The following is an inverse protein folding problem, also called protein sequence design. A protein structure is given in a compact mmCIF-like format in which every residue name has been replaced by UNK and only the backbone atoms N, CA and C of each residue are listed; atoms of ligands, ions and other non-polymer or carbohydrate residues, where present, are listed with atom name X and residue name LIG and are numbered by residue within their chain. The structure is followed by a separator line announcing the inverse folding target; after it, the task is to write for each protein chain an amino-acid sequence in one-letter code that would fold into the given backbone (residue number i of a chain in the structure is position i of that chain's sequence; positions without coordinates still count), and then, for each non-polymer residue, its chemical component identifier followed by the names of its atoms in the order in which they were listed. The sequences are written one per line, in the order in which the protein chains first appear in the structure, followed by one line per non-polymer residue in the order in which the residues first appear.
data_IF_369544009659
#
_entry.id   IF_369544009659
#
_cell.length_a   1.000
_cell.length_b   1.000
_cell.length_c   1.000
_cell.angle_alpha   90.00
_cell.angle_beta   90.00
_cell.angle_gamma   90.00
#
_symmetry.space_group_name_H-M   'P 1'
#
loop_
_entity.id
_entity.type
_entity.pdbx_description
1 polymer ?
#
# COMPACT_ATOMS: atom_id res chain seq x y z
N UNK A 1 -29.62 16.12 -17.53
CA UNK A 1 -27.91 16.11 -17.77
C UNK A 1 -26.95 15.70 -16.12
N UNK A 2 -27.74 16.46 -15.05
CA UNK A 2 -27.26 16.12 -13.94
C UNK A 2 -27.40 14.95 -13.67
N UNK A 3 -28.50 14.14 -13.71
CA UNK A 3 -28.45 12.59 -13.58
C UNK A 3 -27.90 11.35 -13.62
N UNK A 4 -27.23 11.59 -15.23
CA UNK A 4 -26.04 11.47 -15.76
C UNK A 4 -24.88 11.35 -14.95
N UNK A 5 -24.40 12.07 -15.13
CA UNK A 5 -23.01 12.92 -14.47
C UNK A 5 -22.88 12.41 -12.86
N UNK A 6 -24.07 11.74 -12.24
CA UNK A 6 -23.94 11.52 -10.65
C UNK A 6 -24.15 10.50 -10.89
N UNK A 7 -24.50 9.44 -11.80
CA UNK A 7 -24.68 8.27 -12.05
C UNK A 7 -22.98 7.53 -12.59
N UNK A 8 -22.24 8.35 -13.42
CA UNK A 8 -21.18 7.94 -14.12
C UNK A 8 -20.36 8.39 -12.87
N UNK A 9 -20.31 8.99 -12.20
CA UNK A 9 -19.43 9.43 -10.92
C UNK A 9 -19.98 8.14 -9.56
N UNK A 10 -21.13 7.66 -9.73
CA UNK A 10 -21.03 6.56 -8.41
C UNK A 10 -21.00 5.17 -9.25
N UNK A 11 -21.24 5.08 -10.64
CA UNK A 11 -20.62 3.79 -11.43
C UNK A 11 -18.84 3.99 -10.97
N UNK A 12 -18.27 5.40 -11.40
CA UNK A 12 -16.68 5.50 -11.23
C UNK A 12 -16.39 4.99 -9.78
N UNK A 13 -16.95 5.56 -8.49
CA UNK A 13 -16.50 4.45 -7.42
C UNK A 13 -16.77 3.59 -7.37
N UNK A 14 -18.05 3.21 -7.67
CA UNK A 14 -18.09 1.13 -7.37
C UNK A 14 -17.24 0.68 -8.30
N UNK A 15 -16.82 1.20 -8.91
CA UNK A 15 -15.95 0.07 -9.90
C UNK A 15 -14.02 0.43 -9.76
N UNK A 16 -14.06 1.48 -8.79
CA UNK A 16 -12.59 1.41 -7.97
C UNK A 16 -12.56 0.52 -7.01
N UNK A 17 -13.50 0.10 -5.95
CA UNK A 17 -13.87 -0.26 -4.56
C UNK A 17 -13.80 -1.76 -5.06
N UNK A 18 -13.93 -2.71 -6.25
CA UNK A 18 -14.34 -3.62 -6.20
C UNK A 18 -12.92 -4.45 -6.97
N UNK A 19 -11.47 -4.04 -8.20
CA UNK A 19 -10.89 -3.83 -7.84
C UNK A 19 -9.74 -4.46 -7.15
N UNK A 20 -8.40 -5.46 -7.34
CA UNK A 20 -7.39 -5.78 -6.84
C UNK A 20 -6.20 -4.45 -6.93
N UNK A 21 -5.21 -4.21 -6.03
CA UNK A 21 -4.62 -3.24 -6.23
C UNK A 21 -3.71 -3.21 -7.27
N UNK A 22 -3.65 -4.34 -7.86
CA UNK A 22 -2.94 -4.26 -9.88
C UNK A 22 -3.85 -3.94 -10.83
N UNK A 23 -4.77 -3.76 -10.72
CA UNK A 23 -5.84 -3.12 -11.71
C UNK A 23 -6.16 -2.55 -11.39
N UNK A 24 -5.94 -1.57 -10.30
CA UNK A 24 -6.77 -0.42 -9.41
C UNK A 24 -5.76 0.59 -10.17
N UNK A 25 -4.40 0.36 -9.81
CA UNK A 25 -3.27 1.02 -10.47
C UNK A 25 -3.18 0.94 -11.29
N UNK A 26 -3.23 0.48 -12.46
CA UNK A 26 -3.05 -0.04 -14.06
C UNK A 26 -4.29 0.60 -14.08
N UNK A 27 -5.65 1.08 -13.74
CA UNK A 27 -6.48 1.79 -14.41
C UNK A 27 -6.57 3.51 -14.01
N UNK A 28 -5.75 3.90 -12.71
CA UNK A 28 -5.33 4.85 -12.20
C UNK A 28 -4.42 5.51 -13.20
N UNK A 29 -3.20 4.79 -13.57
CA UNK A 29 -2.26 5.49 -14.24
C UNK A 29 -2.87 5.73 -15.97
N UNK A 30 -3.51 4.82 -16.17
CA UNK A 30 -4.14 4.84 -17.89
C UNK A 30 -5.34 5.85 -17.60
N UNK A 31 -5.88 6.65 -17.31
CA UNK A 31 -6.63 7.03 -16.60
C UNK A 31 -5.77 8.88 -16.88
N UNK A 32 -4.86 8.62 -16.00
CA UNK A 32 -4.12 10.07 -15.89
C UNK A 32 -2.64 10.59 -17.17
N UNK A 33 -2.54 8.71 -17.42
CA UNK A 33 -2.09 9.53 -19.01
C UNK A 33 -3.20 9.81 -19.83
N UNK A 34 -4.40 9.38 -20.26
CA UNK A 34 -5.23 10.23 -20.97
C UNK A 34 -5.47 11.64 -20.69
N UNK A 35 -5.74 12.03 -19.24
CA UNK A 35 -6.10 13.42 -18.97
C UNK A 35 -4.91 14.42 -19.05
N UNK A 36 -3.90 13.69 -18.81
CA UNK A 36 -2.70 14.52 -19.17
C UNK A 36 -1.82 14.88 -20.33
N UNK A 37 -1.51 13.73 -21.19
CA UNK A 37 -1.01 13.47 -21.79
C UNK A 37 0.85 12.76 -22.00
N UNK A 38 0.72 12.33 -20.62
CA UNK A 38 2.04 12.15 -19.94
C UNK A 38 2.17 10.33 -19.54
N UNK A 39 3.39 9.76 -20.71
CA UNK A 39 3.01 8.03 -20.39
C UNK A 39 3.69 7.95 -18.65
N UNK A 40 2.92 7.07 -18.41
CA UNK A 40 3.37 6.67 -16.95
C UNK A 40 3.54 5.04 -16.86
N UNK A 41 4.05 4.03 -16.52
CA UNK A 41 4.84 2.84 -16.32
C UNK A 41 4.44 2.20 -15.39
N UNK A 42 3.72 1.49 -15.17
CA UNK A 42 3.09 0.89 -14.27
C UNK A 42 4.11 -0.67 -13.72
N UNK A 43 4.76 -0.75 -13.07
CA UNK A 43 5.29 -2.60 -12.73
C UNK A 43 4.13 -2.61 -10.96
N UNK A 44 3.93 -3.95 -11.52
CA UNK A 44 3.41 -4.72 -10.49
C UNK A 44 3.93 -6.01 -9.58
N UNK A 45 4.34 -6.19 -8.72
CA UNK A 45 4.42 -7.69 -8.23
C UNK A 45 3.71 -7.85 -6.79
N UNK A 46 2.97 -8.87 -7.05
CA UNK A 46 1.82 -9.74 -6.42
C UNK A 46 0.76 -9.18 -6.70
N UNK A 47 -0.28 -9.41 -5.66
CA UNK A 47 -1.61 -8.23 -5.44
C UNK A 47 -2.04 -8.65 -4.19
N UNK A 48 -3.02 -7.39 -4.10
CA UNK A 48 -4.15 -7.76 -2.83
C UNK A 48 -5.31 -7.28 -3.30
N UNK A 49 -6.21 -7.99 -2.37
CA UNK A 49 -7.74 -7.61 -2.56
C UNK A 49 -8.05 -6.95 -2.32
N UNK A 50 -8.99 -6.05 -2.55
CA UNK A 50 -9.79 -4.97 -2.11
C UNK A 50 -10.36 -5.00 -0.57
N UNK A 51 -9.90 -3.65 0.21
CA UNK A 51 -10.20 -3.07 1.46
C UNK A 51 -10.38 -1.91 1.33
N UNK A 52 -10.17 -1.05 2.94
CA UNK A 52 -10.50 0.17 3.12
C UNK A 52 -8.36 0.37 3.21
N UNK A 53 -8.35 -0.38 3.49
CA UNK A 53 -6.18 -0.37 3.16
C UNK A 53 -5.67 0.25 1.72
N UNK A 54 -5.83 -0.61 1.10
CA UNK A 54 -5.51 -0.81 -0.17
C UNK A 54 -6.63 0.56 -1.43
N UNK A 55 -7.85 1.06 -0.58
CA UNK A 55 -8.85 1.61 -1.06
C UNK A 55 -8.10 3.38 -1.09
N UNK A 56 -7.54 3.44 0.04
CA UNK A 56 -6.84 4.78 0.89
C UNK A 56 -5.08 4.66 -0.09
N UNK A 57 -4.65 3.58 -0.69
CA UNK A 57 -3.44 3.50 -1.11
C UNK A 57 -3.42 3.99 -2.65
N UNK A 58 -5.15 3.62 -3.15
CA UNK A 58 -5.04 3.71 -4.67
C UNK A 58 -5.53 5.48 -4.57
N UNK A 59 -5.99 5.77 -4.03
CA UNK A 59 -6.61 7.13 -3.72
C UNK A 59 -5.22 8.18 -3.55
N UNK A 60 -4.76 7.60 -2.52
CA UNK A 60 -3.08 8.60 -2.39
C UNK A 60 -2.45 8.30 -3.56
N UNK A 61 -2.35 7.35 -4.11
CA UNK A 61 -1.18 7.04 -5.54
C UNK A 61 -1.81 7.60 -6.15
N UNK A 62 -3.52 8.39 -6.97
CA UNK A 62 -3.96 8.67 -7.58
C UNK A 62 -3.50 10.67 -7.94
N UNK A 63 -3.17 10.90 -6.42
CA UNK A 63 -3.06 12.36 -5.86
C UNK A 63 -1.38 12.15 -5.86
N UNK A 64 -0.63 11.46 -5.56
CA UNK A 64 0.45 11.44 -6.03
C UNK A 64 1.15 11.29 -7.55
N UNK A 65 0.46 10.45 -8.86
CA UNK A 65 0.62 10.93 -10.44
C UNK A 65 0.27 12.00 -10.41
N UNK A 66 -1.35 12.63 -9.99
CA UNK A 66 -1.33 13.99 -10.58
C UNK A 66 -0.56 14.85 -10.30
N UNK A 67 0.02 15.08 -9.13
CA UNK A 67 1.33 16.05 -8.93
C UNK A 67 2.82 15.39 -9.71
N UNK A 68 2.95 14.48 -9.95
CA UNK A 68 3.88 13.99 -10.70
C UNK A 68 3.59 14.76 -12.59
N UNK A 69 2.67 14.39 -12.78
CA UNK A 69 2.45 14.53 -14.45
C UNK A 69 1.84 16.46 -14.41
N UNK A 70 1.41 17.01 -13.52
CA UNK A 70 1.67 18.87 -13.34
C UNK A 70 2.89 19.03 -12.77
N UNK A 71 3.55 18.59 -12.14
CA UNK A 71 4.62 18.98 -11.49
C UNK A 71 6.45 18.88 -11.25
N UNK A 72 5.99 17.45 -11.73
CA UNK A 72 7.57 16.72 -12.20
C UNK A 72 7.72 16.54 -13.78
N UNK A 73 8.45 15.69 -14.00
CA UNK A 73 8.83 15.62 -15.16
C UNK A 73 9.31 13.90 -15.33
N UNK A 74 8.68 13.62 -16.82
CA UNK A 74 9.23 12.38 -17.41
C UNK A 74 10.76 11.75 -16.84
N UNK A 75 10.96 10.56 -16.95
CA UNK A 75 10.04 9.28 -17.05
C UNK A 75 8.87 9.22 -15.74
N UNK A 76 7.76 9.10 -15.75
CA UNK A 76 7.03 8.84 -14.35
C UNK A 76 6.77 7.45 -14.53
N UNK A 77 6.84 6.98 -12.81
CA UNK A 77 6.73 5.15 -12.73
C UNK A 77 6.13 5.05 -11.32
N UNK A 78 5.16 4.42 -11.24
CA UNK A 78 4.58 3.64 -10.59
C UNK A 78 5.06 2.04 -10.15
N UNK A 79 5.99 1.63 -8.93
CA UNK A 79 6.06 0.06 -8.75
C UNK A 79 5.21 -0.16 -7.53
N UNK A 80 5.08 -1.63 -7.76
CA UNK A 80 4.16 -1.85 -6.27
C UNK A 80 4.62 -3.47 -6.52
N UNK A 81 4.77 -3.78 -4.94
CA UNK A 81 4.83 -4.82 -4.19
C UNK A 81 3.63 -5.12 -3.34
N UNK A 82 2.83 -6.32 -3.54
CA UNK A 82 1.92 -6.97 -2.79
C UNK A 82 2.49 -7.97 -2.00
N UNK A 83 2.40 -8.11 -0.92
CA UNK A 83 2.80 -9.49 -0.45
C UNK A 83 1.84 -9.47 0.71
N UNK A 84 1.59 -11.05 1.08
CA UNK A 84 0.69 -11.24 2.15
C UNK A 84 -0.09 -10.40 3.48
N UNK A 85 0.87 -9.23 3.71
CA UNK A 85 0.95 -8.56 5.14
C UNK A 85 0.89 -7.03 4.87
N UNK A 86 1.42 -6.88 3.50
CA UNK A 86 1.74 -5.53 3.22
C UNK A 86 1.40 -5.07 2.02
N UNK A 87 1.13 -3.80 1.57
CA UNK A 87 1.40 -3.43 0.16
C UNK A 87 2.52 -1.99 -0.17
N UNK A 88 3.15 -1.95 -0.57
CA UNK A 88 4.25 -1.04 -0.50
C UNK A 88 4.12 -0.29 -2.53
N UNK A 89 3.41 1.10 -2.31
CA UNK A 89 3.71 1.74 -3.50
C UNK A 89 4.85 2.54 -3.69
N UNK A 90 5.13 3.18 -4.97
CA UNK A 90 6.57 4.35 -5.11
C UNK A 90 5.94 4.71 -6.34
N UNK A 91 5.63 5.94 -6.38
CA UNK A 91 5.49 6.80 -7.44
C UNK A 91 7.15 7.47 -7.46
N UNK A 92 7.14 7.67 -9.14
CA UNK A 92 8.41 8.29 -8.96
C UNK A 92 8.65 9.31 -10.10
N UNK A 93 9.23 10.82 -10.33
CA UNK A 93 8.99 11.72 -11.36
C UNK A 93 10.49 11.92 -11.43
N UNK A 94 10.68 12.60 -12.44
CA UNK A 94 11.98 13.03 -12.96
C UNK A 94 12.10 14.76 -13.02
N UNK A 95 11.05 15.34 -12.50
CA UNK A 95 11.24 16.94 -12.20
C UNK A 95 12.32 17.54 -11.81
N UNK A 96 12.23 18.93 -11.33
CA UNK A 96 12.79 19.61 -10.97
C UNK A 96 13.55 19.21 -9.61
N UNK A 97 12.38 18.36 -8.96
CA UNK A 97 12.15 18.03 -7.46
C UNK A 97 12.12 19.37 -6.80
N UNK A 98 11.74 19.13 -5.37
CA UNK A 98 12.37 21.09 -4.52
C UNK A 98 13.00 20.33 -3.22
N UNK A 99 13.15 21.29 -2.57
CA UNK A 99 14.02 21.04 -1.07
C UNK A 99 12.91 20.40 -0.15
N UNK A 100 12.11 19.68 0.80
CA UNK A 100 11.74 18.95 1.47
C UNK A 100 11.61 19.76 2.78
N UNK A 101 12.48 20.88 2.97
CA UNK A 101 12.64 21.89 4.21
C UNK A 101 11.89 23.10 3.43
N UNK A 102 11.66 23.20 2.49
CA UNK A 102 11.31 24.31 2.22
C UNK A 102 10.24 24.45 0.84
N UNK A 103 9.27 23.54 1.22
CA UNK A 103 8.04 23.41 0.47
C UNK A 103 7.22 24.18 -0.02
N UNK A 104 6.73 24.74 -0.92
CA UNK A 104 6.12 25.86 -1.47
C UNK A 104 4.91 26.03 -0.69
N UNK A 105 3.87 26.99 -0.67
CA UNK A 105 2.73 26.79 -0.07
C UNK A 105 1.75 25.97 -0.78
N UNK A 106 1.36 25.60 -2.15
CA UNK A 106 0.75 25.23 -2.91
C UNK A 106 0.86 23.59 -2.99
N UNK A 107 1.89 23.10 -2.40
CA UNK A 107 2.38 21.60 -2.69
C UNK A 107 2.37 21.16 -0.96
N UNK A 108 2.12 21.79 0.26
CA UNK A 108 1.64 21.07 1.68
C UNK A 108 1.02 20.93 1.47
N UNK A 109 -0.49 20.95 0.89
CA UNK A 109 -2.33 20.72 0.98
C UNK A 109 -2.26 19.49 0.55
N UNK A 110 -1.58 18.97 -0.80
CA UNK A 110 -1.54 17.86 -1.45
C UNK A 110 -0.39 16.61 -0.63
N UNK A 111 0.77 16.84 0.13
CA UNK A 111 1.24 16.30 1.02
C UNK A 111 0.83 16.04 2.39
N UNK A 112 -0.21 16.80 2.28
CA UNK A 112 -1.04 16.43 3.89
C UNK A 112 -2.10 15.73 3.76
N UNK A 113 -2.85 15.96 2.54
CA UNK A 113 -3.74 14.69 2.06
C UNK A 113 -3.12 13.54 1.70
N UNK A 114 -2.32 13.19 1.32
CA UNK A 114 -1.84 11.75 0.81
C UNK A 114 -1.02 10.88 2.12
N UNK A 115 -0.36 11.88 3.55
CA UNK A 115 -0.14 11.19 4.37
C UNK A 115 -0.98 11.17 5.51
N UNK A 116 -2.23 12.20 5.51
CA UNK A 116 -3.58 11.65 6.53
C UNK A 116 -4.25 10.94 6.05
N UNK A 117 -4.23 10.60 4.48
CA UNK A 117 -5.16 9.39 4.30
C UNK A 117 -4.42 8.20 4.86
N UNK A 118 -2.94 7.71 4.36
CA UNK A 118 -2.52 6.45 4.54
C UNK A 118 -2.37 5.90 6.03
N UNK A 119 -2.00 7.29 6.59
CA UNK A 119 -1.75 7.08 8.03
C UNK A 119 -3.22 7.09 9.00
N UNK A 120 -4.28 7.32 8.50
CA UNK A 120 -5.66 6.92 9.07
C UNK A 120 -6.08 5.28 9.03
N UNK A 121 -5.34 4.93 7.90
CA UNK A 121 -5.36 3.68 7.74
C UNK A 121 -4.65 2.21 8.38
N UNK A 122 -3.53 3.30 8.86
CA UNK A 122 -2.08 2.54 10.05
C UNK A 122 -1.14 2.33 8.78
N UNK A 123 -1.35 3.29 7.99
CA UNK A 123 0.34 3.17 6.85
C UNK A 123 1.31 4.05 7.06
N UNK A 124 2.26 4.13 6.66
CA UNK A 124 2.63 5.86 6.53
C UNK A 124 3.79 5.65 4.74
N UNK A 125 3.68 6.77 4.87
CA UNK A 125 4.41 7.77 3.68
C UNK A 125 5.67 8.80 3.75
N UNK A 126 6.38 8.38 3.07
CA UNK A 126 7.70 9.54 3.09
C UNK A 126 7.98 9.77 1.42
N UNK A 127 8.14 11.22 1.55
CA UNK A 127 8.57 11.44 0.05
C UNK A 127 9.88 12.30 0.21
N UNK A 128 10.15 11.59 -0.72
CA UNK A 128 11.66 12.02 -1.33
C UNK A 128 11.70 12.67 -2.39
N UNK A 129 12.52 14.08 -1.96
CA UNK A 129 12.58 14.70 -3.01
C UNK A 129 13.97 15.86 -2.52
N UNK A 130 14.64 15.92 -4.14
CA UNK A 130 15.84 16.73 -4.42
C UNK A 130 15.92 17.53 -5.42
N UNK A 131 16.57 18.91 -5.44
CA UNK A 131 16.73 19.70 -6.86
C UNK A 131 17.40 19.14 -7.98
N UNK A 132 17.04 18.89 -9.01
CA UNK A 132 17.67 18.45 -10.28
C UNK A 132 17.57 16.83 -10.20
N UNK A 133 17.15 16.05 -9.09
CA UNK A 133 16.64 14.47 -8.92
C UNK A 133 14.94 14.29 -9.01
N UNK A 134 14.43 14.98 -8.85
CA UNK A 134 12.74 15.02 -9.16
C UNK A 134 12.29 14.66 -7.44
N UNK A 135 10.79 13.54 -7.58
CA UNK A 135 10.30 13.49 -6.51
C UNK A 135 10.11 11.86 -6.32
N UNK A 136 9.93 11.20 -5.32
CA UNK A 136 9.49 10.11 -5.01
C UNK A 136 8.63 9.84 -3.67
N UNK A 137 7.25 9.47 -3.87
CA UNK A 137 6.60 8.91 -2.79
C UNK A 137 6.46 7.68 -2.38
N UNK A 138 6.54 7.20 -1.57
CA UNK A 138 6.68 6.02 -0.68
C UNK A 138 5.35 5.89 -0.11
N UNK A 139 4.76 5.05 -0.42
CA UNK A 139 3.67 4.37 0.44
C UNK A 139 3.77 2.81 1.45
N UNK A 140 3.36 2.83 2.38
CA UNK A 140 3.86 1.59 2.88
C UNK A 140 2.22 1.31 3.36
N UNK A 141 1.54 0.22 3.47
CA UNK A 141 0.16 -0.08 3.91
C UNK A 141 0.14 -1.27 4.18
N UNK A 142 -0.03 -1.64 5.47
CA UNK A 142 -0.44 -2.97 6.12
C UNK A 142 -1.37 -3.43 6.20
N UNK A 143 -1.82 -4.75 4.94
CA UNK A 143 -3.31 -5.48 5.01
C UNK A 143 -3.47 -6.36 6.11
N UNK A 144 -4.65 -6.74 6.42
CA UNK A 144 -4.62 -7.95 6.93
C UNK A 144 -4.59 -9.35 5.89
N UNK A 145 -3.79 -9.69 6.41
CA UNK A 145 -3.73 -11.19 5.42
C UNK A 145 -4.59 -11.99 5.79
N UNK A 146 -5.13 -12.49 4.66
CA UNK A 146 -6.30 -13.31 4.71
C UNK A 146 -6.20 -14.63 5.24
N UNK A 147 -5.92 -14.83 6.85
CA UNK A 147 -6.41 -15.75 7.58
C UNK A 147 -7.89 -16.08 7.14
N UNK A 148 -8.13 -17.14 6.54
CA UNK A 148 -9.55 -17.48 6.80
C UNK A 148 -9.53 -18.08 8.07
N UNK A 149 -10.76 -17.46 8.76
CA UNK A 149 -10.73 -18.31 9.95
C UNK A 149 -11.31 -19.68 9.71
N UNK A 150 -9.94 -20.57 9.92
CA UNK A 150 -9.88 -22.20 10.16
C UNK A 150 -11.28 -22.92 10.72
N UNK A 151 -12.34 -22.91 10.30
CA UNK A 151 -13.20 -23.66 10.41
C UNK A 151 -12.89 -25.39 10.69
N UNK A 152 -12.25 -25.23 12.20
CA UNK A 152 -11.91 -26.04 13.20
C UNK A 152 -13.45 -26.37 13.06
N UNK A 153 -13.40 -27.64 12.53
CA UNK A 153 -15.14 -28.56 12.73
C UNK A 153 -14.95 -29.28 14.35
N UNK A 154 -16.27 -28.71 15.13
CA UNK A 154 -16.22 -29.91 16.06
C UNK A 154 -16.41 -30.69 15.97
N UNK A 155 -15.27 -31.09 16.44
CA UNK A 155 -15.42 -33.35 16.89
C UNK A 155 -15.49 -33.48 18.15
N UNK A 156 -16.75 -33.84 18.70
CA UNK A 156 -16.97 -34.05 19.78
C UNK A 156 -16.66 -35.63 19.98
N UNK A 157 -16.15 -35.28 21.21
CA UNK A 157 -16.61 -36.72 21.97
C UNK A 157 -15.91 -37.76 21.70
N UNK A 158 -14.74 -38.46 22.39
CA UNK A 158 -15.22 -39.82 22.99
C UNK A 158 -13.93 -40.39 23.90
N UNK A 159 -13.79 -40.48 25.09
CA UNK A 159 -13.54 -41.67 26.08
C UNK A 159 -12.73 -42.18 25.99
N UNK A 160 -11.97 -42.37 27.71
CA UNK A 160 -10.85 -43.44 27.83
C UNK A 160 -9.38 -43.34 28.48
N UNK A 161 -9.63 -43.18 29.70
CA UNK A 161 -9.12 -43.39 30.95
C UNK A 161 -7.21 -43.90 30.57
N UNK A 162 -6.27 -43.13 31.74
CA UNK A 162 -5.59 -43.86 32.39
C UNK A 162 -4.01 -44.10 31.82
N UNK A 163 -3.38 -43.15 32.77
CA UNK A 163 -1.60 -43.68 32.19
C UNK A 163 -0.65 -42.13 32.85
N UNK A 164 -0.70 -42.73 34.27
CA UNK A 164 0.43 -42.06 35.26
C UNK A 164 1.51 -41.62 34.42
N UNK A 165 2.88 -40.96 34.88
CA UNK A 165 3.83 -40.43 34.54
C UNK A 165 4.96 -41.52 35.56
N UNK A 166 5.97 -41.88 34.78
CA UNK A 166 7.69 -41.62 35.40
C UNK A 166 8.10 -40.46 35.09
N UNK A 167 8.98 -40.07 36.23
CA UNK A 167 9.92 -39.27 36.81
C UNK A 167 11.26 -40.08 35.63
N UNK A 168 11.91 -38.52 35.62
CA UNK A 168 13.73 -38.97 35.35
C UNK A 168 14.46 -37.57 35.20
N UNK A 169 15.30 -37.16 36.21
CA UNK A 169 15.91 -35.90 36.38
C UNK A 169 17.19 -36.50 35.48
N UNK A 170 17.80 -35.26 35.00
CA UNK A 170 19.67 -34.94 34.82
C UNK A 170 20.00 -33.95 34.56
N UNK A 171 20.16 -32.87 35.42
CA UNK A 171 20.98 -31.90 35.15
C UNK A 171 22.57 -32.14 34.57
N UNK A 172 22.47 -31.36 33.97
CA UNK A 172 24.33 -30.79 33.64
C UNK A 172 24.32 -29.59 33.18
N UNK A 173 25.33 -29.04 34.19
CA UNK A 173 25.92 -27.53 34.70
C UNK A 173 26.49 -28.27 33.88
N UNK A 174 27.51 -26.59 33.28
CA UNK A 174 28.83 -26.32 33.23
C UNK A 174 30.02 -25.95 31.96
N UNK A 175 29.95 -24.31 32.13
CA UNK A 175 31.16 -23.58 32.30
C UNK A 175 32.15 -23.27 31.32
N UNK A 176 32.27 -22.38 31.04
CA UNK A 176 33.62 -21.21 31.13
C UNK A 176 34.31 -21.77 29.85
N UNK A 177 35.36 -21.26 29.04
CA UNK A 177 36.66 -19.82 29.52
C UNK A 177 37.00 -19.92 27.60
N UNK A 178 36.86 -18.21 27.87
CA UNK A 178 38.63 -17.92 27.59
C UNK A 178 39.83 -18.33 26.94
N UNK A 179 39.70 -17.54 25.49
CA UNK A 179 40.91 -16.79 25.13
C UNK A 179 40.44 -16.13 24.22
#
# INVERSE_FOLDING_TARGET
QQERELREWLYQERTTSDRSVSAGLKAIAAQTEDEHGKPIEVVTVGDARPSAQTDALLDATQQALINAVTHGGEPISVYCEAGADKVEVFVRDHGDGFDVNAIPEGRLGIRESIIGRIRRRGGTVEIVSRPHWGTEVRMHMPISGGRQPNQRGDATNAGGQHGRPPSGAASYTRTQKET
#
